data_IF_321493761015
#
_entry.id   IF_321493761015
#
_cell.length_a   1.000
_cell.length_b   1.000
_cell.length_c   1.000
_cell.angle_alpha   90.00
_cell.angle_beta   90.00
_cell.angle_gamma   90.00
#
_symmetry.space_group_name_H-M   'P 1'
#
loop_
_entity.id
_entity.type
_entity.pdbx_description
1 polymer ?
#
# COMPACT_ATOMS: atom_id res chain seq x y z
N UNK A 1 -23.56 -1.91 -6.42
CA UNK A 1 -22.72 -0.42 -5.31
C UNK A 1 -22.02 -1.77 -3.67
N UNK A 2 -21.53 -1.08 -3.47
CA UNK A 2 -21.21 -2.21 -1.75
C UNK A 2 -22.43 -3.08 -1.13
N UNK A 3 -22.33 -3.93 -0.85
CA UNK A 3 -23.58 -4.82 -0.20
C UNK A 3 -23.22 -6.08 0.91
N UNK A 4 -23.81 -6.24 1.43
CA UNK A 4 -23.65 -7.92 1.86
C UNK A 4 -24.26 -8.80 0.84
N UNK A 5 -23.50 -9.85 0.43
CA UNK A 5 -23.96 -11.51 -0.81
C UNK A 5 -23.97 -11.80 0.71
N UNK A 6 -24.65 -13.21 0.20
CA UNK A 6 -24.40 -14.70 0.88
C UNK A 6 -24.06 -15.41 -0.88
N UNK A 7 -23.44 -15.81 -0.35
CA UNK A 7 -22.19 -17.04 -1.39
C UNK A 7 -22.83 -18.36 -0.57
N UNK A 8 -23.30 -18.95 -1.76
CA UNK A 8 -24.19 -20.57 -1.14
C UNK A 8 -23.06 -21.31 -1.87
N UNK A 9 -22.74 -22.29 -1.14
CA UNK A 9 -21.62 -23.54 -1.84
C UNK A 9 -20.11 -23.34 -2.03
N UNK A 10 -19.66 -22.63 -1.51
CA UNK A 10 -18.33 -21.91 -1.94
C UNK A 10 -17.10 -23.14 -1.85
N UNK A 11 -16.16 -23.17 -2.69
CA UNK A 11 -15.58 -23.82 -2.63
C UNK A 11 -14.24 -23.23 -2.18
N UNK A 12 -13.09 -24.20 -1.35
CA UNK A 12 -12.21 -23.62 -0.94
C UNK A 12 -10.84 -23.33 -2.25
N UNK A 13 -10.42 -22.19 -2.30
CA UNK A 13 -9.61 -22.11 -3.79
C UNK A 13 -7.99 -21.81 -2.88
N UNK A 14 -7.32 -22.89 -3.16
CA UNK A 14 -5.81 -22.84 -2.76
C UNK A 14 -5.01 -22.61 -3.72
N UNK A 15 -5.12 -21.59 -4.91
CA UNK A 15 -3.85 -21.13 -5.74
C UNK A 15 -3.55 -19.94 -5.44
N UNK A 16 -3.68 -19.24 -4.16
CA UNK A 16 -3.17 -18.01 -3.67
C UNK A 16 -3.25 -17.27 -5.34
N UNK A 17 -4.53 -17.39 -5.97
CA UNK A 17 -4.17 -15.86 -6.50
C UNK A 17 -4.65 -14.19 -6.16
N UNK A 18 -4.91 -14.42 -4.73
CA UNK A 18 -4.82 -13.06 -4.05
C UNK A 18 -4.15 -12.93 -2.53
N UNK A 19 -3.53 -11.83 -2.04
CA UNK A 19 -2.91 -11.73 -0.62
C UNK A 19 -4.19 -11.36 -0.04
N UNK A 20 -5.19 -11.87 -0.10
CA UNK A 20 -6.45 -11.88 1.02
C UNK A 20 -6.52 -13.16 2.19
N UNK A 21 -6.89 -13.05 3.31
CA UNK A 21 -6.95 -14.72 4.17
C UNK A 21 -7.67 -15.42 3.73
N UNK A 22 -8.91 -14.97 2.91
CA UNK A 22 -9.61 -16.08 2.41
C UNK A 22 -9.92 -15.81 1.16
N UNK A 23 -9.99 -17.38 0.27
CA UNK A 23 -10.00 -17.17 -1.02
C UNK A 23 -10.80 -18.69 -1.14
N UNK A 24 -12.39 -18.17 -1.88
CA UNK A 24 -13.07 -18.83 -2.35
C UNK A 24 -13.82 -18.79 -3.66
N UNK A 25 -13.90 -19.83 -4.38
CA UNK A 25 -14.04 -19.98 -5.72
C UNK A 25 -16.04 -20.85 -5.74
N UNK A 26 -16.20 -20.12 -6.43
CA UNK A 26 -17.83 -20.33 -7.15
C UNK A 26 -17.69 -20.60 -8.11
N UNK A 27 -18.60 -21.79 -8.64
CA UNK A 27 -19.02 -22.18 -9.94
C UNK A 27 -19.99 -21.67 -10.61
N UNK A 28 -21.04 -21.45 -10.40
CA UNK A 28 -22.27 -20.68 -10.96
C UNK A 28 -22.36 -19.15 -10.16
N UNK A 29 -22.45 -17.84 -11.40
CA UNK A 29 -23.00 -16.84 -10.42
C UNK A 29 -24.08 -16.81 -10.15
N UNK A 30 -25.31 -17.46 -10.01
CA UNK A 30 -26.26 -17.55 -9.46
C UNK A 30 -26.45 -18.08 -8.02
N UNK A 31 -25.38 -18.55 -7.53
CA UNK A 31 -25.08 -18.66 -6.20
C UNK A 31 -24.81 -17.37 -5.49
N UNK A 32 -24.17 -16.43 -6.03
CA UNK A 32 -23.93 -14.86 -5.17
C UNK A 32 -25.20 -14.14 -5.16
N UNK A 33 -26.10 -14.10 -3.62
CA UNK A 33 -27.14 -13.90 -3.76
C UNK A 33 -27.26 -12.56 -2.82
N UNK A 34 -27.84 -11.16 -3.36
CA UNK A 34 -28.26 -10.15 -2.58
C UNK A 34 -28.62 -10.27 -1.11
N UNK A 35 -28.18 -10.00 -0.71
CA UNK A 35 -29.14 -10.64 0.81
C UNK A 35 -30.09 -9.40 1.00
N UNK A 36 -31.40 -9.24 1.39
CA UNK A 36 -32.44 -8.28 1.46
C UNK A 36 -32.33 -7.27 2.71
N UNK A 37 -32.69 -8.05 3.57
CA UNK A 37 -32.06 -7.57 5.05
C UNK A 37 -30.58 -7.27 5.42
N UNK A 38 -30.08 -6.11 5.38
CA UNK A 38 -28.75 -6.34 5.12
C UNK A 38 -28.16 -6.08 6.36
N UNK A 39 -26.93 -7.16 7.08
CA UNK A 39 -26.90 -6.09 8.43
C UNK A 39 -25.94 -4.42 8.39
N UNK A 40 -25.76 -4.18 9.35
CA UNK A 40 -25.04 -3.12 9.58
C UNK A 40 -23.36 -3.21 8.31
N UNK A 41 -22.88 -1.98 7.90
CA UNK A 41 -21.85 -2.29 7.09
C UNK A 41 -20.58 -2.85 8.19
N UNK A 42 -19.70 -3.56 7.59
CA UNK A 42 -18.64 -4.03 8.43
C UNK A 42 -17.56 -2.75 8.70
N UNK A 43 -16.78 -2.59 9.85
CA UNK A 43 -15.97 -1.16 9.26
C UNK A 43 -14.79 -1.72 8.80
N UNK A 44 -14.10 -0.77 8.35
CA UNK A 44 -13.18 -0.96 7.55
C UNK A 44 -11.64 -0.67 8.16
N UNK A 45 -10.50 -1.19 7.38
CA UNK A 45 -9.48 -0.74 7.51
C UNK A 45 -8.73 0.06 6.79
N UNK A 46 -8.67 1.61 7.06
CA UNK A 46 -7.80 2.58 6.13
C UNK A 46 -6.47 2.78 6.75
N UNK A 47 -5.50 2.81 5.56
CA UNK A 47 -4.35 3.28 5.71
C UNK A 47 -3.48 4.69 4.64
N UNK A 48 -3.36 5.47 5.13
CA UNK A 48 -2.63 6.39 4.87
C UNK A 48 -1.56 6.67 4.41
N UNK A 49 -0.95 7.08 3.38
CA UNK A 49 0.52 6.84 2.73
C UNK A 49 0.96 8.29 2.56
N UNK A 50 2.13 8.73 2.89
CA UNK A 50 2.86 9.67 2.83
C UNK A 50 4.08 9.61 2.29
N UNK A 51 4.50 9.85 0.95
CA UNK A 51 6.02 9.65 0.79
C UNK A 51 6.56 11.35 0.27
N UNK A 52 7.90 10.89 0.40
CA UNK A 52 8.77 11.89 0.30
C UNK A 52 10.17 11.14 -0.42
N UNK A 53 10.10 12.13 -2.09
CA UNK A 53 11.02 11.71 -3.52
C UNK A 53 11.76 12.81 -3.40
N UNK A 54 12.69 12.59 -4.37
CA UNK A 54 14.36 12.87 -4.49
C UNK A 54 14.59 12.53 -6.38
N UNK A 55 14.37 13.91 -6.83
CA UNK A 55 14.77 13.54 -7.90
C UNK A 55 16.80 13.01 -8.09
N UNK A 56 17.29 12.39 -8.59
CA UNK A 56 18.34 12.00 -9.12
C UNK A 56 19.12 12.49 -10.55
N UNK A 57 20.18 13.45 -9.98
CA UNK A 57 20.33 14.47 -11.19
C UNK A 57 21.14 13.70 -12.55
N UNK A 58 21.49 12.63 -12.22
CA UNK A 58 21.61 11.84 -13.44
C UNK A 58 20.48 11.12 -14.46
N UNK A 59 20.07 10.25 -13.71
CA UNK A 59 18.76 9.87 -14.69
C UNK A 59 17.11 10.50 -14.25
N UNK A 60 17.44 11.43 -14.15
CA UNK A 60 16.06 12.48 -13.77
C UNK A 60 14.89 11.23 -13.22
N UNK A 61 14.88 10.61 -12.33
CA UNK A 61 13.75 10.03 -12.05
C UNK A 61 13.40 10.30 -10.79
N UNK A 62 12.04 10.04 -10.00
CA UNK A 62 11.87 10.71 -8.61
C UNK A 62 12.58 8.51 -7.96
N UNK A 63 12.96 8.97 -6.99
CA UNK A 63 13.49 7.91 -6.50
C UNK A 63 13.34 8.41 -4.94
N UNK A 64 12.25 7.14 -4.42
CA UNK A 64 11.55 7.13 -3.10
C UNK A 64 12.73 7.33 -1.96
N UNK A 65 12.77 8.53 -0.84
CA UNK A 65 13.43 8.94 0.08
C UNK A 65 12.90 8.64 1.43
N UNK A 66 11.73 8.44 1.81
CA UNK A 66 11.10 8.25 3.12
C UNK A 66 9.84 8.12 2.52
N UNK A 67 8.91 7.08 3.23
CA UNK A 67 7.75 6.78 3.40
C UNK A 67 6.94 6.68 4.33
N UNK A 68 6.13 7.46 4.94
CA UNK A 68 5.16 7.27 6.34
C UNK A 68 3.73 6.69 6.10
N UNK A 69 3.25 5.87 6.88
CA UNK A 69 2.14 5.21 6.89
C UNK A 69 1.27 5.40 8.22
N UNK A 70 -0.01 5.81 8.07
CA UNK A 70 -0.86 5.55 9.49
C UNK A 70 -2.19 4.64 9.36
N UNK A 71 -2.39 3.37 9.70
CA UNK A 71 -3.57 2.35 9.78
C UNK A 71 -3.95 2.85 11.22
N UNK A 72 -5.44 2.81 10.44
CA UNK A 72 -6.76 3.06 11.08
C UNK A 72 -7.61 1.78 11.24
N UNK A 73 -7.52 0.91 12.04
CA UNK A 73 -8.28 0.04 11.89
C UNK A 73 -9.65 0.23 12.49
N UNK A 74 -11.04 -0.67 12.13
CA UNK A 74 -12.35 -0.41 12.60
C UNK A 74 -12.90 1.13 12.34
N UNK A 75 -12.59 1.24 11.12
CA UNK A 75 -13.23 2.61 10.39
C UNK A 75 -14.84 2.39 10.26
N UNK A 76 -15.77 3.18 10.61
CA UNK A 76 -17.39 2.80 10.87
C UNK A 76 -17.17 4.01 9.51
N UNK A 77 -17.93 3.21 8.32
CA UNK A 77 -18.37 3.87 7.27
C UNK A 77 -20.04 4.36 7.57
N UNK A 78 -20.59 4.11 8.48
CA UNK A 78 -22.33 4.39 8.27
C UNK A 78 -22.52 5.70 9.50
N UNK A 79 -21.31 5.98 10.19
CA UNK A 79 -21.45 6.98 10.98
C UNK A 79 -19.96 7.16 11.62
N UNK A 80 -20.23 8.13 12.73
CA UNK A 80 -18.86 8.60 13.64
C UNK A 80 -18.15 7.22 14.12
N UNK A 81 -16.72 7.15 13.88
CA UNK A 81 -16.13 6.18 14.00
C UNK A 81 -15.06 6.66 15.46
N UNK A 82 -15.49 5.04 16.25
CA UNK A 82 -15.17 4.89 18.06
C UNK A 82 -13.78 4.70 17.93
N UNK A 83 -13.02 5.87 18.58
CA UNK A 83 -11.60 6.16 19.05
C UNK A 83 -10.88 5.23 19.83
N UNK A 84 -11.60 4.39 20.76
CA UNK A 84 -11.68 3.73 21.34
C UNK A 84 -11.66 2.02 21.22
N UNK A 85 -11.43 2.06 20.26
CA UNK A 85 -11.65 0.59 19.69
C UNK A 85 -10.45 -0.09 19.27
N UNK A 86 -9.25 1.00 18.98
CA UNK A 86 -8.17 0.58 18.00
C UNK A 86 -7.33 1.85 18.19
N UNK A 87 -6.51 1.77 18.47
CA UNK A 87 -4.74 2.51 18.02
C UNK A 87 -4.61 2.30 16.72
N UNK A 88 -4.44 3.53 16.55
CA UNK A 88 -3.80 4.22 15.22
C UNK A 88 -2.51 3.30 15.44
N UNK A 89 -2.12 2.61 14.24
CA UNK A 89 -0.63 2.43 13.90
C UNK A 89 0.02 3.07 13.45
N UNK A 90 1.39 3.56 13.45
CA UNK A 90 2.47 4.75 12.33
C UNK A 90 3.67 4.16 12.26
N UNK A 91 3.70 4.16 10.96
CA UNK A 91 4.94 3.40 10.60
C UNK A 91 5.91 4.24 9.92
N UNK A 92 7.17 4.64 9.65
CA UNK A 92 8.38 4.76 8.85
C UNK A 92 9.21 4.46 8.38
N UNK A 93 9.27 4.50 7.28
CA UNK A 93 10.44 4.29 6.77
C UNK A 93 11.41 5.23 5.99
N UNK A 94 12.80 5.34 6.15
CA UNK A 94 13.32 6.28 5.68
C UNK A 94 14.88 5.55 5.11
N UNK A 95 15.31 6.24 4.43
CA UNK A 95 16.73 5.95 3.76
C UNK A 95 17.86 7.32 3.77
N UNK A 96 19.28 6.88 3.69
CA UNK A 96 19.96 7.72 2.97
C UNK A 96 19.55 8.55 2.03
N UNK A 97 20.06 9.89 2.16
CA UNK A 97 20.17 10.68 0.50
C UNK A 97 21.18 10.92 -0.30
N UNK A 98 22.58 10.20 0.43
CA UNK A 98 23.79 10.60 -0.63
C UNK A 98 23.72 9.47 -1.67
N UNK A 99 23.38 8.28 -1.75
CA UNK A 99 22.71 7.39 -3.12
C UNK A 99 21.73 8.05 -4.10
N UNK A 100 21.50 8.98 -4.10
CA UNK A 100 20.52 9.49 -5.10
C UNK A 100 20.58 10.69 -5.03
N UNK A 101 20.85 11.56 -3.98
CA UNK A 101 20.66 13.20 -4.33
C UNK A 101 22.11 13.52 -4.57
N UNK A 102 23.14 13.13 -5.03
CA UNK A 102 24.67 13.28 -5.18
C UNK A 102 25.35 12.89 -4.28
N UNK A 103 27.11 13.53 -4.53
CA UNK A 103 27.81 13.30 -3.30
C UNK A 103 28.40 14.75 -2.26
N UNK A 104 27.51 15.61 -2.58
CA UNK A 104 26.78 16.40 -1.95
C UNK A 104 26.18 16.18 -0.85
N UNK A 105 25.33 15.31 -0.66
CA UNK A 105 24.47 14.65 0.40
C UNK A 105 24.69 13.72 0.91
N UNK A 106 24.12 13.71 2.67
CA UNK A 106 24.80 12.70 3.64
C UNK A 106 24.78 11.58 2.67
N UNK A 107 26.01 10.41 2.66
CA UNK A 107 25.91 9.18 2.49
C UNK A 107 25.70 8.10 3.62
N UNK A 108 25.32 8.93 4.98
CA UNK A 108 24.59 7.91 6.22
C UNK A 108 23.92 9.06 6.88
N UNK A 109 23.35 7.80 7.68
CA UNK A 109 22.64 8.94 8.52
C UNK A 109 23.33 9.35 10.03
N UNK A 110 22.71 10.67 10.30
CA UNK A 110 23.07 11.14 11.51
C UNK A 110 23.75 9.88 12.71
N UNK A 111 24.92 9.97 13.62
CA UNK A 111 25.10 8.95 14.40
C UNK A 111 24.41 8.57 15.22
N UNK A 112 23.62 9.80 15.69
CA UNK A 112 23.11 9.66 17.09
C UNK A 112 21.11 9.90 16.61
N UNK A 113 21.15 9.24 15.59
CA UNK A 113 19.72 9.13 14.78
C UNK A 113 18.51 8.63 15.66
N UNK A 114 19.33 6.91 15.95
CA UNK A 114 18.64 6.01 16.42
C UNK A 114 18.43 6.34 18.11
N UNK A 115 19.22 7.10 18.79
CA UNK A 115 19.70 7.02 20.20
C UNK A 115 18.38 8.95 20.34
N UNK A 116 18.13 9.58 19.08
CA UNK A 116 17.15 10.47 19.59
C UNK A 116 15.72 10.19 18.96
N UNK A 117 15.62 8.93 18.46
CA UNK A 117 14.36 8.34 18.37
C UNK A 117 14.10 7.44 19.04
N UNK A 118 14.91 7.16 19.82
CA UNK A 118 14.29 6.04 21.24
C UNK A 118 13.96 7.17 22.33
N UNK A 119 14.85 7.88 22.56
CA UNK A 119 14.82 9.27 23.27
C UNK A 119 13.52 9.99 23.25
N UNK A 120 12.69 9.96 21.83
CA UNK A 120 11.97 11.18 21.65
C UNK A 120 10.46 9.99 21.61
N UNK A 121 10.78 8.49 22.13
CA UNK A 121 9.92 7.40 21.92
C UNK A 121 8.85 7.18 20.21
N UNK A 122 9.89 7.41 19.37
CA UNK A 122 9.31 7.37 18.40
C UNK A 122 9.41 6.07 17.39
N UNK A 123 8.96 5.11 18.40
CA UNK A 123 9.23 3.08 18.09
C UNK A 123 8.68 2.97 16.60
N UNK A 124 7.92 3.78 15.45
CA UNK A 124 7.66 3.63 14.19
C UNK A 124 8.45 3.75 13.32
N UNK A 125 9.43 4.71 13.35
CA UNK A 125 10.78 4.99 12.45
C UNK A 125 11.68 3.83 12.05
N UNK A 126 12.25 3.03 11.19
CA UNK A 126 12.82 2.22 10.33
C UNK A 126 13.47 3.56 9.98
N UNK A 127 15.12 2.98 9.72
CA UNK A 127 16.25 3.01 9.12
C UNK A 127 16.37 2.38 8.29
N UNK A 128 16.42 1.99 6.77
CA UNK A 128 16.70 1.41 5.84
C UNK A 128 17.65 1.69 4.97
N UNK A 129 18.83 0.70 4.78
CA UNK A 129 20.23 0.68 3.49
C UNK A 129 19.88 1.87 2.44
N UNK A 130 18.93 1.36 1.87
CA UNK A 130 18.58 1.20 0.45
C UNK A 130 17.01 1.37 0.29
N UNK A 131 16.70 2.01 -1.55
CA UNK A 131 15.35 2.02 -1.82
C UNK A 131 14.89 0.83 -2.06
N UNK A 132 15.25 -0.47 -1.98
CA UNK A 132 14.70 -1.76 -2.49
C UNK A 132 14.42 -1.84 -1.52
N UNK A 133 15.19 -2.10 -0.51
CA UNK A 133 14.75 -2.28 1.11
C UNK A 133 13.51 -1.33 1.92
N UNK A 134 13.98 -0.18 1.68
CA UNK A 134 12.41 0.75 1.71
C UNK A 134 11.25 0.55 1.19
N UNK A 135 10.87 -0.03 -0.28
CA UNK A 135 10.03 -0.47 -0.94
C UNK A 135 9.59 -1.83 -0.43
N UNK A 136 10.56 -2.31 -0.39
CA UNK A 136 10.32 -3.94 0.18
C UNK A 136 9.24 -3.98 1.70
N UNK A 137 9.82 -3.42 2.65
CA UNK A 137 9.49 -2.73 4.13
C UNK A 137 8.14 -2.30 3.77
N UNK A 138 7.77 -1.46 2.93
CA UNK A 138 6.37 -0.53 2.50
C UNK A 138 5.37 -1.77 2.09
N UNK A 139 5.76 -2.66 1.50
CA UNK A 139 5.26 -3.12 0.80
C UNK A 139 4.11 -4.45 1.87
N UNK A 140 5.90 -4.62 2.68
CA UNK A 140 5.21 -5.60 3.43
C UNK A 140 4.17 -5.46 4.46
N UNK A 141 4.49 -3.92 4.65
CA UNK A 141 3.42 -3.19 5.66
C UNK A 141 2.01 -3.24 5.35
N UNK A 142 2.02 -2.61 3.81
CA UNK A 142 0.53 -2.68 3.27
C UNK A 142 0.11 -3.93 3.29
N UNK A 143 0.37 -5.09 3.26
CA UNK A 143 0.16 -6.79 3.15
C UNK A 143 0.01 -6.97 4.72
N UNK A 144 0.42 -6.44 5.52
CA UNK A 144 0.14 -7.16 6.52
C UNK A 144 -0.59 -6.77 7.21
N UNK A 145 -1.17 -5.11 7.23
CA UNK A 145 -2.22 -4.63 7.55
C UNK A 145 -3.53 -4.52 6.58
N UNK A 146 -3.47 -5.11 5.43
CA UNK A 146 -4.12 -5.11 4.35
C UNK A 146 -5.08 -4.04 4.79
N UNK A 147 -5.05 -3.02 4.35
CA UNK A 147 -6.28 -2.13 3.72
C UNK A 147 -7.07 -2.21 3.30
N UNK A 148 -8.69 -1.65 3.36
CA UNK A 148 -9.21 -1.94 2.55
C UNK A 148 -9.51 -0.41 1.78
N UNK A 149 -9.34 0.52 2.23
CA UNK A 149 -8.91 1.97 1.40
C UNK A 149 -7.35 2.22 2.00
N UNK A 150 -6.72 2.56 0.84
CA UNK A 150 -5.29 3.24 0.46
C UNK A 150 -5.64 4.94 0.15
N UNK A 151 -5.15 5.70 1.60
CA UNK A 151 -5.44 7.08 0.87
C UNK A 151 -4.04 7.91 0.86
N UNK A 152 -4.13 8.65 -0.09
CA UNK A 152 -2.81 9.85 -0.21
C UNK A 152 -2.97 10.55 -1.05
N UNK A 153 -2.59 11.81 -0.77
CA UNK A 153 -2.58 12.87 -1.54
C UNK A 153 -1.85 13.15 -3.12
N UNK A 154 -2.54 13.00 -4.10
CA UNK A 154 -1.99 12.96 -5.42
C UNK A 154 -1.47 11.87 -6.12
N UNK A 155 -2.43 10.67 -5.58
CA UNK A 155 -2.29 8.88 -5.63
C UNK A 155 -2.44 8.62 -7.00
N UNK A 156 -3.11 9.11 -7.64
CA UNK A 156 -3.22 8.58 -9.54
C UNK A 156 -2.54 9.62 -10.06
N UNK A 157 -1.61 11.08 -9.54
CA UNK A 157 -1.16 11.84 -10.57
C UNK A 157 0.47 11.49 -10.05
N UNK A 158 1.01 11.45 -8.84
CA UNK A 158 2.21 10.92 -8.68
C UNK A 158 2.54 9.87 -8.05
N UNK A 159 1.98 9.23 -6.62
CA UNK A 159 2.48 8.37 -5.47
C UNK A 159 2.65 7.07 -6.41
N UNK A 160 1.40 6.19 -6.45
CA UNK A 160 1.42 5.53 -6.92
C UNK A 160 2.17 5.00 -8.06
N UNK A 161 1.85 6.09 -9.14
CA UNK A 161 2.82 5.95 -10.01
C UNK A 161 4.43 5.30 -10.05
N UNK A 162 4.83 6.85 -9.28
CA UNK A 162 6.55 6.32 -8.31
C UNK A 162 6.47 5.32 -7.84
N UNK A 163 5.86 4.55 -7.08
CA UNK A 163 5.99 3.20 -6.32
C UNK A 163 5.88 2.26 -6.87
N UNK A 164 5.11 2.35 -8.24
CA UNK A 164 5.20 0.70 -9.06
C UNK A 164 6.32 0.85 -9.92
N UNK A 165 6.72 2.39 -10.77
CA UNK A 165 7.93 2.41 -11.30
C UNK A 165 8.81 1.69 -10.44
N UNK A 166 9.09 1.88 -9.24
CA UNK A 166 10.56 1.93 -8.45
C UNK A 166 10.49 0.45 -8.03
N UNK A 167 9.54 0.08 -7.66
CA UNK A 167 9.67 -1.55 -7.65
C UNK A 167 9.65 -2.41 -8.64
N UNK A 168 9.28 -1.85 -9.92
CA UNK A 168 9.61 -2.65 -11.04
C UNK A 168 10.90 -2.53 -11.44
N UNK A 169 11.65 -1.45 -11.26
CA UNK A 169 13.00 -1.05 -11.67
C UNK A 169 13.74 -1.64 -10.39
N UNK A 170 13.54 -1.67 -9.58
CA UNK A 170 14.50 -2.48 -8.10
C UNK A 170 14.17 -4.08 -8.38
N UNK A 171 13.27 -4.55 -9.10
CA UNK A 171 13.23 -6.12 -9.47
C UNK A 171 12.43 -6.62 -7.74
N UNK A 172 11.21 -5.69 -7.37
CA UNK A 172 10.78 -6.67 -6.36
C UNK A 172 9.59 -7.83 -6.92
N UNK A 173 10.01 -8.85 -6.23
CA UNK A 173 9.43 -10.14 -6.66
C UNK A 173 7.20 -9.63 -6.48
N UNK A 174 7.52 -9.55 -5.34
CA UNK A 174 6.17 -8.80 -4.52
C UNK A 174 5.07 -7.21 -4.55
N UNK A 175 5.70 -7.14 -5.58
CA UNK A 175 5.24 -5.31 -6.18
C UNK A 175 3.45 -5.35 -6.38
N UNK A 176 2.88 -6.90 -6.45
CA UNK A 176 1.34 -6.43 -6.41
C UNK A 176 0.94 -6.54 -4.96
N UNK A 177 1.21 -6.57 -3.97
CA UNK A 177 0.88 -6.39 -2.43
C UNK A 177 0.50 -5.05 -2.79
N UNK A 178 0.50 -4.04 -3.59
CA UNK A 178 0.11 -2.94 -3.37
C UNK A 178 -1.56 -2.84 -3.81
N UNK A 179 -2.09 -3.88 -4.37
CA UNK A 179 -3.09 -4.43 -4.66
C UNK A 179 -3.70 -5.58 -3.60
N UNK A 180 -4.58 -6.10 -4.06
CA UNK A 180 -4.97 -7.39 -3.50
C UNK A 180 -5.10 -8.78 -4.00
N UNK A 181 -4.77 -8.35 -5.65
CA UNK A 181 -4.33 -9.68 -6.30
C UNK A 181 -3.38 -9.99 -6.97
N UNK A 182 -2.77 -11.15 -6.76
CA UNK A 182 -1.34 -11.44 -6.99
C UNK A 182 -1.18 -11.58 -8.70
N UNK A 183 0.18 -11.04 -8.92
CA UNK A 183 0.29 -10.68 -10.04
C UNK A 183 1.83 -11.20 -10.46
N UNK A 184 2.38 -11.63 -11.34
CA UNK A 184 3.77 -12.53 -11.83
C UNK A 184 4.45 -11.08 -12.41
N UNK A 185 3.59 -10.45 -13.49
CA UNK A 185 4.51 -9.33 -14.38
C UNK A 185 3.66 -8.28 -14.62
N UNK A 186 4.57 -7.25 -14.61
CA UNK A 186 3.95 -5.98 -14.12
C UNK A 186 3.48 -5.47 -15.64
N UNK A 187 2.17 -4.67 -15.91
CA UNK A 187 2.06 -4.23 -17.68
C UNK A 187 2.68 -3.13 -17.91
N UNK A 188 2.87 -3.08 -19.23
CA UNK A 188 3.52 -1.96 -19.27
C UNK A 188 3.11 -0.47 -19.43
N UNK A 189 3.27 0.25 -18.37
CA UNK A 189 3.17 1.81 -18.16
C UNK A 189 2.40 2.62 -19.55
N UNK A 190 1.13 2.51 -19.86
CA UNK A 190 0.52 3.62 -20.40
C UNK A 190 1.29 4.53 -21.22
N UNK A 191 1.74 4.99 -22.03
CA UNK A 191 2.45 6.37 -22.70
C UNK A 191 1.08 7.71 -22.59
N UNK A 192 -0.11 7.42 -22.22
CA UNK A 192 -1.38 8.25 -22.34
C UNK A 192 -1.94 8.30 -20.99
N UNK A 193 -2.37 9.64 -20.61
CA UNK A 193 -2.80 9.98 -19.20
C UNK A 193 -4.02 8.58 -18.93
N UNK A 194 -5.38 8.55 -19.90
CA UNK A 194 -6.01 7.50 -19.44
C UNK A 194 -5.60 5.99 -19.59
N UNK A 195 -4.42 5.85 -20.51
CA UNK A 195 -3.74 4.43 -19.92
C UNK A 195 -2.73 3.93 -18.66
N UNK A 196 -2.50 5.54 -17.70
CA UNK A 196 -1.55 5.74 -16.45
C UNK A 196 -2.73 4.99 -15.57
N UNK A 197 -4.13 6.32 -15.54
CA UNK A 197 -5.04 5.83 -14.89
C UNK A 197 -5.59 4.53 -14.46
N UNK A 198 -5.87 3.79 -15.55
CA UNK A 198 -6.18 2.52 -16.19
C UNK A 198 -5.00 1.34 -15.28
N UNK A 199 -3.76 1.65 -15.94
CA UNK A 199 -3.11 0.63 -15.20
C UNK A 199 -2.78 0.85 -13.24
N UNK A 200 -2.79 1.99 -12.95
CA UNK A 200 -2.84 2.27 -11.14
C UNK A 200 -4.24 1.40 -11.48
N UNK A 201 -5.73 1.38 -11.43
CA UNK A 201 -6.83 1.05 -11.06
C UNK A 201 -5.74 -0.38 -11.15
N UNK A 202 -5.72 -1.28 -12.18
CA UNK A 202 -5.35 -2.51 -12.45
C UNK A 202 -4.67 -2.97 -11.38
N UNK A 203 -3.49 -2.04 -10.77
CA UNK A 203 -2.19 -2.34 -10.42
C UNK A 203 -3.11 -2.68 -8.26
N UNK A 204 -3.69 -1.64 -8.40
CA UNK A 204 -4.69 -0.95 -7.47
C UNK A 204 -5.70 -2.00 -6.66
N UNK A 205 -5.83 -3.09 -7.46
CA UNK A 205 -7.30 -3.82 -7.78
C UNK A 205 -7.57 -4.78 -5.97
N UNK A 206 -8.29 -4.64 -5.78
CA UNK A 206 -9.03 -5.39 -4.22
C UNK A 206 -8.99 -4.03 -3.43
N UNK A 207 -8.61 -2.82 -3.20
CA UNK A 207 -8.27 -1.93 -2.93
C UNK A 207 -8.96 -0.79 -3.26
N UNK A 208 -9.81 -0.23 -2.26
CA UNK A 208 -10.44 1.40 -2.59
C UNK A 208 -9.31 2.10 -2.36
N UNK A 209 -8.77 3.05 -3.78
CA UNK A 209 -7.60 4.24 -3.57
C UNK A 209 -8.25 5.60 -3.76
N UNK A 210 -8.03 6.17 -2.27
CA UNK A 210 -8.51 7.40 -1.60
C UNK A 210 -7.53 8.57 -2.08
#
# INVERSE_FOLDING_TARGET
GPSWVRIMNPCLEGTNASWCKVEVNVDDPKKIVKIIEQPRAPPVTTMTLQMKTVVNPKTHTHELLAAATATYPNVSIDGATDTSKGKAHWFTAIRQLGTSAGPNYPARHPHDLKAVLKESKMSGVQTVPNERALLSVLLNRIHTEDPDVLVSHNLFGFDFDVLVTRSVEHKLHHWSKLGRLRRTTPRLKGKTGAQRESYIAETGTGRILC
#
